data_IF_540767953736
#
_entry.id   IF_540767953736
#
_cell.length_a   1.000
_cell.length_b   1.000
_cell.length_c   1.000
_cell.angle_alpha   90.00
_cell.angle_beta   90.00
_cell.angle_gamma   90.00
#
_symmetry.space_group_name_H-M   'P 1'
#
loop_
_entity.id
_entity.type
_entity.pdbx_description
1 polymer ?
#
# COMPACT_ATOMS: atom_id res chain seq x y z
N UNK A 1 -10.90 -74.22 -32.05
CA UNK A 1 -10.84 -73.18 -30.50
C UNK A 1 -9.97 -72.30 -30.83
N UNK A 2 -10.28 -71.24 -31.19
CA UNK A 2 -9.79 -70.01 -31.07
C UNK A 2 -10.29 -69.19 -30.06
N UNK A 3 -9.05 -68.98 -29.20
CA UNK A 3 -9.16 -68.08 -28.21
C UNK A 3 -9.07 -66.75 -28.67
N UNK A 4 -9.82 -65.49 -29.03
CA UNK A 4 -9.82 -64.33 -29.25
C UNK A 4 -9.12 -63.92 -27.91
N UNK A 5 -7.87 -62.93 -27.49
CA UNK A 5 -7.79 -61.93 -26.43
C UNK A 5 -7.92 -60.55 -26.82
N UNK A 6 -9.02 -60.01 -26.04
CA UNK A 6 -9.22 -58.20 -25.98
C UNK A 6 -7.80 -57.71 -25.64
N UNK A 7 -7.78 -56.85 -26.03
CA UNK A 7 -6.34 -55.75 -25.20
C UNK A 7 -7.60 -54.74 -24.86
N UNK A 8 -7.76 -54.07 -23.56
CA UNK A 8 -8.66 -52.81 -22.96
C UNK A 8 -7.16 -52.15 -23.04
N UNK A 9 -7.08 -51.20 -23.74
CA UNK A 9 -6.59 -49.83 -23.95
C UNK A 9 -6.93 -48.95 -22.48
N UNK A 10 -6.41 -49.17 -21.59
CA UNK A 10 -6.27 -47.92 -20.46
C UNK A 10 -6.12 -46.26 -21.05
N UNK A 11 -7.27 -45.59 -20.69
CA UNK A 11 -6.23 -44.48 -21.21
C UNK A 11 -6.25 -43.48 -19.81
N UNK A 12 -4.71 -43.44 -19.44
CA UNK A 12 -4.23 -42.14 -18.52
C UNK A 12 -4.86 -40.74 -18.66
N UNK A 13 -5.89 -40.65 -17.87
CA UNK A 13 -6.14 -39.32 -18.06
C UNK A 13 -5.08 -38.26 -17.34
N UNK A 14 -4.60 -37.37 -17.66
CA UNK A 14 -3.40 -36.51 -17.27
C UNK A 14 -4.49 -35.18 -16.75
N UNK A 15 -4.54 -35.50 -15.28
CA UNK A 15 -4.73 -34.16 -14.04
C UNK A 15 -4.08 -33.33 -14.14
N UNK A 16 -4.13 -32.39 -15.31
CA UNK A 16 -2.83 -31.44 -14.82
C UNK A 16 -3.34 -30.26 -13.70
N UNK A 17 -2.67 -30.37 -12.56
CA UNK A 17 -2.91 -29.91 -11.88
C UNK A 17 -2.41 -28.09 -12.27
N UNK A 18 -3.25 -27.17 -12.40
CA UNK A 18 -3.44 -25.89 -12.66
C UNK A 18 -2.35 -25.45 -11.77
N UNK A 19 -1.11 -25.29 -11.32
CA UNK A 19 -0.53 -24.27 -10.26
C UNK A 19 -1.15 -23.07 -10.19
N UNK A 20 -1.91 -22.48 -9.28
CA UNK A 20 -2.58 -21.86 -9.20
C UNK A 20 -1.13 -20.72 -8.43
N UNK A 21 -0.93 -19.60 -9.86
CA UNK A 21 -0.42 -18.87 -9.45
C UNK A 21 -0.37 -17.88 -8.31
N UNK A 22 0.59 -18.20 -7.51
CA UNK A 22 0.62 -16.98 -6.20
C UNK A 22 0.96 -15.80 -6.87
N UNK A 23 0.24 -15.05 -6.85
CA UNK A 23 0.16 -13.56 -6.99
C UNK A 23 1.20 -12.85 -5.80
N UNK A 24 2.04 -13.09 -6.67
CA UNK A 24 3.68 -11.81 -5.82
C UNK A 24 2.74 -10.70 -5.58
N UNK A 25 2.06 -10.58 -4.33
CA UNK A 25 2.61 -9.36 -3.36
C UNK A 25 2.86 -8.31 -3.83
N UNK A 26 2.63 -7.29 -4.63
CA UNK A 26 3.84 -6.57 -5.01
C UNK A 26 3.29 -5.04 -4.01
N UNK A 27 4.27 -4.19 -3.59
CA UNK A 27 4.05 -2.77 -2.79
C UNK A 27 3.64 -1.76 -3.47
N UNK A 28 2.66 -1.15 -2.97
CA UNK A 28 1.74 -0.04 -3.60
C UNK A 28 2.76 0.83 -4.61
N UNK A 29 3.14 1.84 -5.61
CA UNK A 29 4.01 2.28 -6.46
C UNK A 29 3.85 3.56 -5.50
N UNK A 30 4.98 4.40 -5.08
CA UNK A 30 5.30 5.69 -5.13
C UNK A 30 6.19 6.67 -5.26
N UNK A 31 5.80 7.71 -5.98
CA UNK A 31 6.31 8.32 -6.36
C UNK A 31 6.38 9.91 -6.33
N UNK A 32 7.15 11.00 -6.84
CA UNK A 32 6.79 12.20 -6.20
C UNK A 32 6.29 12.60 -7.41
N UNK A 33 5.55 13.73 -6.88
CA UNK A 33 5.91 14.99 -5.58
C UNK A 33 5.29 14.10 -4.66
N UNK A 34 5.75 14.46 -3.60
CA UNK A 34 5.52 13.73 -1.62
C UNK A 34 4.81 15.13 -0.89
N UNK A 35 4.22 14.65 -0.53
CA UNK A 35 3.29 15.92 0.65
C UNK A 35 3.75 15.81 1.80
N UNK A 36 3.91 16.07 2.97
CA UNK A 36 3.72 15.93 4.28
C UNK A 36 2.32 15.91 4.75
N UNK A 37 1.73 15.51 5.45
CA UNK A 37 0.19 15.21 6.21
C UNK A 37 0.09 15.81 7.24
N UNK A 38 1.12 15.19 8.31
CA UNK A 38 1.14 14.88 9.58
C UNK A 38 2.35 14.59 9.78
N UNK A 39 2.92 15.30 10.86
CA UNK A 39 4.08 14.64 11.82
C UNK A 39 4.05 15.29 13.39
N UNK A 40 3.91 14.08 13.84
CA UNK A 40 3.59 14.18 15.38
C UNK A 40 4.65 13.07 16.06
N UNK A 41 4.58 13.02 17.09
CA UNK A 41 5.17 12.16 18.06
C UNK A 41 5.21 10.37 17.79
N UNK A 42 4.15 10.29 17.58
CA UNK A 42 3.65 8.68 16.99
C UNK A 42 4.37 8.74 15.39
N UNK A 43 3.43 9.11 14.62
CA UNK A 43 4.26 9.13 13.40
C UNK A 43 4.36 10.08 12.27
N UNK A 44 4.65 10.10 11.16
CA UNK A 44 4.97 10.36 10.12
C UNK A 44 4.51 10.38 9.00
N UNK A 45 3.10 11.17 8.24
CA UNK A 45 2.63 10.68 7.43
C UNK A 45 2.58 11.77 5.85
N UNK A 46 3.06 11.05 5.04
CA UNK A 46 3.33 11.52 3.76
C UNK A 46 2.43 11.05 2.71
N UNK A 47 1.69 11.81 1.76
CA UNK A 47 1.11 11.65 0.90
C UNK A 47 2.31 11.13 -0.50
N UNK A 48 1.81 10.23 -1.39
CA UNK A 48 2.78 10.45 -2.51
C UNK A 48 1.65 10.67 -3.51
N UNK A 49 2.10 11.97 -4.26
CA UNK A 49 1.52 13.16 -5.50
C UNK A 49 1.45 12.25 -6.87
N UNK A 50 2.71 11.73 -7.44
CA UNK A 50 2.60 10.80 -8.33
C UNK A 50 2.51 9.49 -8.53
N UNK A 51 1.34 8.73 -7.25
CA UNK A 51 1.03 7.66 -7.32
C UNK A 51 -0.37 7.71 -7.67
N UNK A 52 -1.07 9.28 -7.47
CA UNK A 52 -2.49 8.77 -7.62
C UNK A 52 -3.01 9.02 -9.11
N UNK A 53 -3.86 7.86 -9.09
CA UNK A 53 -4.11 7.12 -10.58
C UNK A 53 -5.96 7.64 -10.37
N UNK A 54 -6.70 8.27 -11.20
CA UNK A 54 -8.50 8.30 -11.42
C UNK A 54 -9.11 7.53 -12.92
N UNK A 55 -9.89 7.28 -12.05
CA UNK A 55 -10.86 6.28 -13.32
C UNK A 55 -12.32 6.46 -12.72
N UNK A 56 -13.05 7.55 -13.55
CA UNK A 56 -14.37 8.14 -13.53
C UNK A 56 -14.71 8.37 -11.77
N UNK A 57 -15.09 7.85 -11.16
CA UNK A 57 -15.31 7.78 -9.83
C UNK A 57 -14.46 7.50 -9.21
N UNK A 58 -13.37 6.82 -8.89
CA UNK A 58 -12.46 5.97 -8.62
C UNK A 58 -11.33 7.13 -8.23
N UNK A 59 -10.60 6.62 -6.98
CA UNK A 59 -9.17 7.73 -7.08
C UNK A 59 -8.14 6.73 -6.37
N UNK A 60 -7.25 6.93 -7.14
CA UNK A 60 -5.90 5.73 -5.41
C UNK A 60 -5.36 6.98 -5.38
N UNK A 61 -4.25 6.54 -4.31
CA UNK A 61 -3.08 7.23 -3.85
C UNK A 61 -1.88 6.17 -3.23
N UNK A 62 -1.37 6.62 -2.85
CA UNK A 62 0.14 5.70 -1.81
C UNK A 62 0.06 6.82 -0.62
N UNK A 63 -0.19 6.37 0.57
CA UNK A 63 0.54 6.97 1.79
C UNK A 63 1.36 6.19 2.41
N UNK A 64 2.26 7.12 3.10
CA UNK A 64 3.78 6.82 3.05
C UNK A 64 3.60 7.09 4.79
N UNK A 65 4.00 6.00 5.94
CA UNK A 65 3.64 5.89 7.10
C UNK A 65 5.75 5.81 7.77
N UNK A 66 6.05 6.78 8.06
CA UNK A 66 7.08 6.66 8.96
C UNK A 66 7.18 6.33 10.47
N UNK A 67 7.67 5.01 10.67
CA UNK A 67 7.08 4.83 12.35
C UNK A 67 8.27 5.76 13.20
N UNK A 68 7.40 5.57 14.44
CA UNK A 68 8.59 5.90 15.18
C UNK A 68 9.69 5.10 16.35
N UNK A 69 10.56 5.70 16.73
CA UNK A 69 11.85 4.85 16.63
C UNK A 69 11.14 3.42 17.42
N UNK A 70 10.69 4.07 18.50
CA UNK A 70 9.82 2.74 19.43
C UNK A 70 9.28 1.62 18.73
N UNK A 71 8.35 1.79 18.33
CA UNK A 71 7.47 1.01 16.92
C UNK A 71 8.44 0.03 15.88
N UNK A 72 9.84 0.85 15.58
CA UNK A 72 10.75 0.21 14.40
C UNK A 72 11.73 -0.80 15.53
N UNK A 73 11.52 -0.62 16.98
CA UNK A 73 11.99 -1.64 17.70
C UNK A 73 11.57 -2.63 17.61
N UNK A 74 10.26 -3.05 17.80
CA UNK A 74 9.59 -3.60 18.09
C UNK A 74 9.24 -4.62 17.23
N UNK A 75 8.95 -3.87 15.44
CA UNK A 75 8.76 -4.62 14.48
C UNK A 75 9.43 -4.81 13.68
N UNK A 76 10.63 -3.85 13.69
CA UNK A 76 11.55 -3.56 12.65
C UNK A 76 11.36 -2.82 11.24
N UNK A 77 9.39 -2.73 11.07
CA UNK A 77 9.39 -1.75 10.42
C UNK A 77 9.34 -0.26 10.46
N UNK A 78 10.25 0.28 9.70
CA UNK A 78 10.77 1.83 9.33
C UNK A 78 9.89 2.56 8.96
N UNK A 79 9.17 1.62 7.97
CA UNK A 79 8.31 2.27 6.59
C UNK A 79 7.27 1.34 6.63
N UNK A 80 5.67 2.08 6.16
CA UNK A 80 4.39 1.42 5.89
C UNK A 80 4.25 2.10 4.49
N UNK A 81 4.15 1.60 3.29
CA UNK A 81 3.59 2.27 2.29
C UNK A 81 2.03 1.55 1.83
N UNK A 82 1.31 2.32 2.42
CA UNK A 82 -0.39 1.70 2.17
C UNK A 82 -1.07 2.45 1.23
N UNK A 83 -1.53 1.25 0.42
CA UNK A 83 -2.73 1.93 -0.57
C UNK A 83 -4.08 2.41 -0.63
N UNK A 84 -4.16 3.59 -0.81
CA UNK A 84 -5.62 4.33 -0.77
C UNK A 84 -6.52 3.99 -1.65
N UNK A 85 -7.57 3.74 -1.71
CA UNK A 85 -8.84 3.90 -2.51
C UNK A 85 -10.09 4.72 -2.07
N UNK A 86 -10.60 5.68 -2.82
CA UNK A 86 -11.65 6.24 -2.53
C UNK A 86 -12.93 6.79 -3.90
N UNK A 87 -13.45 6.09 -3.46
CA UNK A 87 -14.93 6.49 -4.01
C UNK A 87 -15.29 8.35 -4.00
N UNK A 88 -14.94 9.20 -5.14
CA UNK A 88 -15.03 11.11 -4.73
C UNK A 88 -16.72 10.83 -4.55
N UNK A 89 -17.69 9.99 -5.47
CA UNK A 89 -18.83 10.58 -5.59
C UNK A 89 -19.57 10.71 -4.33
N UNK A 90 -19.63 9.59 -3.18
CA UNK A 90 -19.86 9.39 -2.14
C UNK A 90 -19.15 9.19 -0.52
N UNK A 91 -17.98 9.89 -1.14
CA UNK A 91 -16.64 10.25 0.19
C UNK A 91 -16.43 8.89 0.95
N UNK A 92 -16.31 7.92 0.41
CA UNK A 92 -15.77 6.56 0.78
C UNK A 92 -14.53 6.18 0.39
N UNK A 93 -13.43 5.35 1.60
CA UNK A 93 -12.15 5.05 1.15
C UNK A 93 -12.42 3.72 1.53
N UNK A 94 -11.51 2.88 1.17
CA UNK A 94 -11.15 1.90 2.05
C UNK A 94 -9.11 1.27 1.32
N UNK A 95 -8.08 0.62 2.48
CA UNK A 95 -7.12 -0.10 2.34
C UNK A 95 -7.25 -1.02 1.35
N UNK A 96 -7.03 -1.37 0.21
CA UNK A 96 -6.46 -2.63 -0.16
C UNK A 96 -5.46 -3.14 0.03
N UNK A 97 -4.59 -2.74 0.73
CA UNK A 97 -3.40 -3.12 0.71
C UNK A 97 -2.09 -2.56 1.63
N UNK A 98 -0.79 -2.87 2.31
CA UNK A 98 0.41 -2.64 2.59
C UNK A 98 2.14 -3.08 2.23
N UNK A 99 2.63 -2.47 2.27
CA UNK A 99 3.99 -2.96 2.05
C UNK A 99 4.70 -2.24 3.61
N UNK A 100 5.63 -3.56 3.99
CA UNK A 100 6.84 -2.98 5.09
C UNK A 100 8.25 -2.83 4.74
N UNK A 101 8.74 -1.93 5.21
CA UNK A 101 10.52 -1.71 4.64
C UNK A 101 10.86 -1.64 6.06
N UNK A 102 12.45 -2.02 5.77
CA UNK A 102 13.03 -1.57 7.50
C UNK A 102 13.84 -0.08 7.16
N UNK A 103 15.05 0.08 8.10
CA UNK A 103 15.47 1.28 8.43
C UNK A 103 16.07 1.80 6.84
N UNK A 104 16.83 0.09 6.29
CA UNK A 104 17.72 0.72 5.00
C UNK A 104 16.78 1.26 3.80
N UNK A 105 15.72 0.73 4.15
CA UNK A 105 14.70 0.80 2.95
C UNK A 105 14.27 -0.67 1.95
N UNK A 106 14.95 -1.26 2.94
CA UNK A 106 14.53 -2.96 2.84
C UNK A 106 13.10 -3.84 2.91
N UNK A 107 13.12 -4.23 1.60
CA UNK A 107 11.37 -4.67 1.60
C UNK A 107 11.19 -5.64 2.79
N UNK A 108 10.21 -5.53 3.37
CA UNK A 108 9.73 -6.78 4.12
C UNK A 108 9.20 -7.68 3.99
N UNK A 109 7.68 -7.37 3.07
CA UNK A 109 6.71 -8.17 2.69
C UNK A 109 5.28 -6.93 2.50
N UNK A 110 4.52 -7.55 1.95
CA UNK A 110 3.07 -7.13 1.73
C UNK A 110 2.34 -7.76 1.80
N UNK A 111 1.07 -7.03 2.24
CA UNK A 111 -0.47 -7.62 2.46
C UNK A 111 -1.68 -6.82 1.60
N UNK A 112 -2.29 -8.09 1.21
CA UNK A 112 -3.59 -7.40 0.82
C UNK A 112 -4.94 -7.71 2.02
N UNK A 113 -5.10 -6.39 1.48
CA UNK A 113 -6.31 -6.15 2.75
C UNK A 113 -7.67 -6.18 2.42
N UNK A 114 -8.79 -7.28 2.59
CA UNK A 114 -9.91 -6.73 1.62
C UNK A 114 -11.18 -5.72 2.65
N UNK A 115 -10.60 -4.61 2.63
CA UNK A 115 -11.05 -3.63 4.21
C UNK A 115 -12.15 -3.17 3.44
N UNK A 116 -13.21 -3.06 4.31
CA UNK A 116 -14.55 -2.67 3.66
C UNK A 116 -14.77 -0.95 3.40
N UNK A 117 -15.65 -0.58 2.59
CA UNK A 117 -15.60 1.00 2.10
C UNK A 117 -15.94 1.70 3.81
N UNK A 118 -15.64 2.30 4.16
CA UNK A 118 -16.04 3.34 4.78
C UNK A 118 -15.70 4.51 4.53
N UNK A 119 -16.79 5.69 5.53
CA UNK A 119 -17.47 7.24 5.00
C UNK A 119 -16.09 8.02 5.69
N UNK A 120 -15.65 9.12 5.05
CA UNK A 120 -14.41 10.01 5.29
C UNK A 120 -14.67 10.58 6.09
N UNK A 121 -14.80 10.72 7.12
CA UNK A 121 -14.24 11.61 8.56
C UNK A 121 -14.36 13.49 7.98
N UNK A 122 -15.11 14.44 8.53
CA UNK A 122 -14.40 15.18 7.80
C UNK A 122 -13.46 16.20 8.70
N UNK A 123 -12.56 16.86 8.32
CA UNK A 123 -11.14 17.15 8.83
C UNK A 123 -10.37 15.85 10.05
N UNK A 124 -10.30 15.18 8.84
CA UNK A 124 -9.42 13.65 8.92
C UNK A 124 -8.60 13.93 8.19
N UNK A 125 -7.36 13.06 8.62
CA UNK A 125 -6.25 13.23 7.39
C UNK A 125 -6.55 11.74 6.22
N UNK A 126 -7.02 11.33 6.22
CA UNK A 126 -8.08 10.84 5.20
C UNK A 126 -9.00 11.67 4.18
N UNK A 127 -9.57 12.46 4.83
CA UNK A 127 -10.55 13.84 3.81
C UNK A 127 -8.97 14.39 2.98
N UNK A 128 -7.71 14.47 3.67
CA UNK A 128 -6.65 15.14 3.35
C UNK A 128 -6.47 14.22 2.19
N UNK A 129 -6.29 13.27 2.39
CA UNK A 129 -5.77 12.40 0.99
C UNK A 129 -7.01 12.33 -0.23
N UNK A 130 -8.31 12.00 0.38
CA UNK A 130 -8.94 12.19 -0.50
C UNK A 130 -9.25 13.34 -1.58
N UNK A 131 -9.31 15.02 -1.10
CA UNK A 131 -8.74 15.72 -1.50
C UNK A 131 -7.55 15.93 -2.29
N UNK A 132 -6.49 15.32 -1.93
CA UNK A 132 -5.11 14.85 -2.94
C UNK A 132 -5.83 14.16 -4.11
N UNK A 133 -6.37 12.74 -4.29
CA UNK A 133 -6.75 11.94 -4.74
C UNK A 133 -7.48 12.50 -5.39
N UNK A 134 -8.61 12.51 -5.40
CA UNK A 134 -9.88 13.29 -6.07
C UNK A 134 -10.27 14.59 -6.65
N UNK A 135 -9.24 15.41 -5.83
CA UNK A 135 -9.83 16.69 -6.46
C UNK A 135 -8.35 17.27 -7.12
N UNK A 136 -6.76 17.34 -6.58
CA UNK A 136 -5.88 17.35 -6.47
C UNK A 136 -5.59 18.61 -5.84
N UNK A 137 -6.29 19.37 -4.81
CA UNK A 137 -5.97 19.94 -3.47
C UNK A 137 -4.64 19.54 -2.49
N UNK A 138 -3.60 20.38 -3.14
CA UNK A 138 -2.44 19.92 -2.26
C UNK A 138 -2.49 20.94 -1.00
N UNK A 139 -2.07 20.54 0.27
CA UNK A 139 -1.97 21.53 1.40
C UNK A 139 -0.88 22.36 1.09
N UNK A 140 -1.06 23.47 1.92
CA UNK A 140 0.51 24.72 1.68
C UNK A 140 1.45 24.29 2.19
N UNK A 141 2.85 24.51 1.86
CA UNK A 141 3.83 24.11 2.41
C UNK A 141 3.93 22.38 2.83
N UNK A 142 3.72 21.70 2.52
CA UNK A 142 3.39 20.36 2.38
C UNK A 142 4.85 19.87 1.63
N UNK A 143 4.65 20.17 0.37
CA UNK A 143 5.68 19.63 -0.36
C UNK A 143 6.86 19.69 0.13
N UNK A 144 7.02 18.29 -0.39
CA UNK A 144 9.18 17.95 0.30
C UNK A 144 9.64 17.44 -1.07
N UNK A 145 10.90 17.56 -1.17
CA UNK A 145 11.44 17.04 -1.99
C UNK A 145 12.66 15.58 -1.68
N UNK A 146 13.60 14.92 -2.26
CA UNK A 146 13.48 13.89 -1.84
C UNK A 146 13.81 12.42 -1.63
N UNK A 147 14.61 11.35 -1.13
CA UNK A 147 13.62 9.85 -0.98
C UNK A 147 12.44 10.07 0.47
N UNK A 148 11.55 9.68 0.36
CA UNK A 148 10.66 9.34 1.00
C UNK A 148 11.42 8.79 2.77
N UNK A 149 12.66 7.67 2.04
CA UNK A 149 13.12 7.23 3.85
C UNK A 149 13.96 8.03 3.83
N UNK A 150 14.78 8.98 3.71
CA UNK A 150 15.66 9.90 4.12
C UNK A 150 14.60 11.55 4.93
N UNK A 151 13.90 11.37 4.31
CA UNK A 151 12.38 12.66 5.65
C UNK A 151 11.74 11.69 6.86
N UNK A 152 12.16 10.12 6.16
CA UNK A 152 11.88 9.52 7.74
C UNK A 152 12.71 9.12 8.51
N UNK A 153 14.05 9.27 7.73
CA UNK A 153 15.09 9.44 8.59
C UNK A 153 15.49 10.48 9.35
N UNK A 154 15.21 11.82 9.21
CA UNK A 154 14.73 13.34 9.83
C UNK A 154 13.72 13.03 10.63
N UNK A 155 12.99 12.60 10.49
CA UNK A 155 11.67 12.36 11.46
C UNK A 155 12.11 11.75 12.45
N UNK A 156 12.41 10.59 12.63
CA UNK A 156 13.13 9.94 13.43
C UNK A 156 14.01 10.21 14.57
N UNK A 157 14.60 10.97 13.95
CA UNK A 157 16.00 11.41 14.65
C UNK A 157 15.58 12.78 15.48
N UNK A 158 14.54 13.65 15.14
CA UNK A 158 13.50 14.68 15.61
C UNK A 158 13.08 14.44 16.68
N UNK A 159 12.09 13.31 16.63
CA UNK A 159 11.86 12.80 17.78
C UNK A 159 12.34 12.11 18.77
N UNK A 160 13.71 11.71 19.34
CA UNK A 160 14.34 11.27 19.43
C UNK A 160 15.28 12.40 20.56
N UNK A 161 15.23 13.32 20.01
CA UNK A 161 15.71 14.62 20.72
C UNK A 161 14.44 15.84 21.58
N UNK A 162 12.90 15.04 21.84
CA UNK A 162 12.50 15.64 22.70
C UNK A 162 12.38 14.98 23.89
#
# INVERSE_FOLDING_TARGET
MRLALALAAGTLAATTFGIAGAHAQSAPPVSAPYYIIDASDDALTIASGGSVRKSGNMASITIIMGAHPDEVAKSGIARLDMAYEFNCSNSTYRTPGAAGYDVSGGFMGAIDDDSPWEAVAENSNNATFMGIACNGVIPEDSEVGGDPNDVIAVYRDWVLEE
#
